data_IF_976703731511
#
_entry.id   IF_976703731511
#
_cell.length_a   1.000
_cell.length_b   1.000
_cell.length_c   1.000
_cell.angle_alpha   90.00
_cell.angle_beta   90.00
_cell.angle_gamma   90.00
#
_symmetry.space_group_name_H-M   'P 1'
#
loop_
_entity.id
_entity.type
_entity.pdbx_description
1 polymer ?
#
# COMPACT_ATOMS: atom_id res chain seq x y z
N UNK A 1 2.63 3.33 25.90
CA UNK A 1 0.96 3.27 24.41
C UNK A 1 1.87 2.78 23.63
N UNK A 2 2.06 1.35 23.40
CA UNK A 2 2.31 0.89 21.67
C UNK A 2 1.97 2.46 20.68
N UNK A 3 2.56 2.92 19.93
CA UNK A 3 1.76 3.43 18.98
C UNK A 3 1.32 3.11 18.15
N UNK A 4 -0.19 2.88 17.59
CA UNK A 4 -0.94 2.16 16.44
C UNK A 4 0.10 2.40 15.03
N UNK A 5 1.48 1.30 14.87
CA UNK A 5 1.80 1.58 13.40
C UNK A 5 1.28 1.21 12.74
N UNK A 6 0.83 2.09 11.47
CA UNK A 6 0.39 2.17 10.36
C UNK A 6 1.19 1.61 9.43
N UNK A 7 0.73 0.41 8.53
CA UNK A 7 2.12 0.29 7.56
C UNK A 7 2.75 1.34 6.37
N UNK A 8 3.82 1.40 6.73
CA UNK A 8 4.27 2.62 5.49
C UNK A 8 3.99 1.83 4.05
N UNK A 9 3.60 0.68 3.58
CA UNK A 9 3.35 0.05 2.55
C UNK A 9 2.89 1.03 1.09
N UNK A 10 1.43 2.08 1.63
CA UNK A 10 1.05 2.62 0.80
C UNK A 10 1.54 3.81 0.37
N UNK A 11 3.00 4.21 0.97
CA UNK A 11 3.71 5.15 0.40
C UNK A 11 4.15 4.99 -0.98
N UNK A 12 4.89 3.66 -1.57
CA UNK A 12 5.01 3.14 -2.30
C UNK A 12 3.67 3.06 -3.66
N UNK A 13 2.35 3.54 -3.18
CA UNK A 13 1.62 3.93 -3.66
C UNK A 13 1.61 4.70 -5.06
N UNK A 14 1.28 5.54 -6.30
CA UNK A 14 1.03 6.24 -7.20
C UNK A 14 0.67 7.64 -6.10
N UNK A 15 -0.48 7.72 -5.40
CA UNK A 15 -0.80 8.41 -4.43
C UNK A 15 0.24 8.80 -2.87
N UNK A 16 0.97 8.12 -2.98
CA UNK A 16 2.08 7.77 -2.06
C UNK A 16 3.61 8.93 -2.18
N UNK A 17 3.57 8.02 -3.39
CA UNK A 17 4.81 8.59 -3.92
C UNK A 17 4.34 10.21 -4.65
N UNK A 18 3.90 10.35 -5.05
CA UNK A 18 2.99 12.00 -5.91
C UNK A 18 3.19 12.98 -4.39
N UNK A 19 2.91 12.62 -2.86
CA UNK A 19 2.99 12.56 -1.73
C UNK A 19 4.64 13.22 -1.43
N UNK A 20 5.13 12.17 -1.54
CA UNK A 20 6.54 12.16 -1.22
C UNK A 20 7.28 12.92 -2.15
N UNK A 21 7.18 13.23 -3.32
CA UNK A 21 7.69 14.09 -4.24
C UNK A 21 7.57 15.45 -3.88
N UNK A 22 6.06 16.00 -3.58
CA UNK A 22 5.60 17.31 -3.23
C UNK A 22 6.45 17.74 -2.24
N UNK A 23 6.77 17.05 -1.02
CA UNK A 23 7.11 16.76 0.61
C UNK A 23 8.78 16.73 -0.18
N UNK A 24 9.68 16.43 -1.13
CA UNK A 24 10.96 16.91 -1.28
C UNK A 24 11.20 18.08 -1.77
N UNK A 25 10.24 18.27 -3.11
CA UNK A 25 10.33 19.59 -3.35
C UNK A 25 10.13 20.69 -2.31
N UNK A 26 9.31 20.54 -1.23
CA UNK A 26 9.08 21.59 -0.02
C UNK A 26 10.15 21.97 0.69
N UNK A 27 10.96 20.68 0.82
CA UNK A 27 12.09 20.43 1.96
C UNK A 27 12.87 21.18 1.11
N UNK A 28 13.20 21.04 -0.53
CA UNK A 28 14.24 21.73 -0.77
C UNK A 28 14.05 22.82 -1.23
N UNK A 29 13.48 23.46 -1.27
CA UNK A 29 12.95 25.13 -1.37
C UNK A 29 13.05 25.35 0.21
N UNK A 30 13.00 24.62 1.22
CA UNK A 30 13.48 25.35 2.62
C UNK A 30 12.44 26.16 3.34
N UNK A 31 10.77 25.71 2.91
CA UNK A 31 9.32 25.92 3.35
C UNK A 31 8.78 24.66 4.19
N UNK A 32 9.28 23.92 4.63
CA UNK A 32 9.13 22.46 5.68
C UNK A 32 10.59 21.72 5.93
N UNK A 33 10.36 21.63 6.95
CA UNK A 33 11.73 20.79 7.84
C UNK A 33 11.24 19.38 7.86
N UNK A 34 12.45 18.63 8.16
CA UNK A 34 12.56 17.30 7.61
C UNK A 34 11.21 16.56 8.66
N UNK A 35 11.52 17.26 9.66
CA UNK A 35 10.91 16.72 10.88
C UNK A 35 9.32 16.95 10.70
N UNK A 36 8.68 17.65 10.26
CA UNK A 36 7.09 18.12 9.69
C UNK A 36 7.00 17.46 8.62
N UNK A 37 7.83 16.76 7.68
CA UNK A 37 7.60 15.60 6.72
C UNK A 37 6.84 14.45 7.21
N UNK A 38 7.89 13.98 8.55
CA UNK A 38 8.01 12.56 8.84
C UNK A 38 6.16 12.69 9.38
N UNK A 39 6.16 14.07 9.53
CA UNK A 39 4.67 13.78 10.66
C UNK A 39 3.29 13.78 9.49
N UNK A 40 3.83 14.43 8.51
CA UNK A 40 2.91 14.87 7.33
C UNK A 40 2.36 13.01 6.86
N UNK A 41 3.68 12.09 6.78
CA UNK A 41 4.11 10.55 5.99
C UNK A 41 3.21 9.81 6.93
N UNK A 42 3.40 10.33 8.36
CA UNK A 42 2.41 9.07 9.20
C UNK A 42 1.08 9.99 9.59
N UNK A 43 1.06 10.93 9.13
CA UNK A 43 -0.48 10.97 9.08
C UNK A 43 -0.92 10.25 7.92
N UNK A 44 -0.53 10.30 6.91
CA UNK A 44 -0.64 9.78 5.26
C UNK A 44 -1.28 8.60 5.56
N UNK A 45 -0.26 7.46 5.94
CA UNK A 45 -0.55 6.26 6.76
C UNK A 45 -1.30 5.69 7.30
N UNK A 46 -1.82 6.39 8.21
CA UNK A 46 -3.44 6.39 9.12
C UNK A 46 -4.21 6.38 8.08
N UNK A 47 -4.58 7.65 7.26
CA UNK A 47 -5.65 7.77 6.58
C UNK A 47 -5.77 7.55 5.79
N UNK A 48 -4.85 6.92 4.31
CA UNK A 48 -5.00 5.87 3.22
C UNK A 48 -5.41 4.13 4.10
N UNK A 49 -4.98 4.02 5.18
CA UNK A 49 -4.99 2.53 5.93
C UNK A 49 -6.85 3.00 6.57
N UNK A 50 -7.19 3.80 7.39
CA UNK A 50 -8.72 3.78 7.30
C UNK A 50 -9.29 4.01 6.52
N UNK A 51 -9.44 4.96 5.55
CA UNK A 51 -10.13 5.35 4.36
C UNK A 51 -10.62 3.97 3.47
N UNK A 52 -9.30 3.32 2.99
CA UNK A 52 -9.50 1.99 2.64
C UNK A 52 -10.35 0.79 3.16
N UNK A 53 -10.05 0.85 4.68
CA UNK A 53 -11.05 0.05 5.62
C UNK A 53 -12.55 0.48 5.95
N UNK A 54 -12.64 1.48 5.43
CA UNK A 54 -14.11 2.10 6.07
C UNK A 54 -14.79 2.28 4.64
N UNK A 55 -13.88 3.16 3.20
CA UNK A 55 -14.92 3.48 2.83
C UNK A 55 -14.83 2.35 1.56
N UNK A 56 -13.86 1.72 1.00
CA UNK A 56 -13.80 0.72 -0.14
C UNK A 56 -14.71 -0.93 0.27
N UNK A 57 -15.39 -0.61 -0.31
CA UNK A 57 -16.18 -1.43 -0.70
C UNK A 57 -15.96 -2.70 -2.06
N UNK A 58 -15.44 -2.57 -2.82
CA UNK A 58 -15.27 -2.74 -3.81
C UNK A 58 -14.77 -4.75 -3.88
N UNK A 59 -15.00 -5.41 -4.64
CA UNK A 59 -14.00 -6.82 -4.63
C UNK A 59 -13.85 -7.19 -5.90
N UNK A 60 -12.98 -7.76 -5.94
CA UNK A 60 -11.41 -8.28 -7.21
C UNK A 60 -10.92 -9.43 -6.99
N UNK A 61 -11.42 -10.33 -7.43
CA UNK A 61 -10.85 -12.03 -8.03
C UNK A 61 -10.11 -11.83 -8.75
N UNK A 62 -9.26 -12.84 -8.92
CA UNK A 62 -8.17 -13.31 -9.88
C UNK A 62 -7.77 -14.40 -9.98
N UNK A 63 -6.91 -14.60 -11.33
CA UNK A 63 -6.38 -15.76 -11.63
C UNK A 63 -5.13 -15.82 -12.33
N UNK A 64 -4.08 -16.64 -12.02
CA UNK A 64 -2.77 -16.35 -12.79
C UNK A 64 -1.66 -17.65 -12.43
N UNK A 65 -0.36 -17.19 -13.18
CA UNK A 65 0.64 -18.07 -12.84
C UNK A 65 1.50 -17.82 -11.50
N UNK A 66 1.73 -18.53 -10.57
CA UNK A 66 2.57 -18.17 -9.63
C UNK A 66 3.99 -18.18 -9.88
N UNK A 67 4.55 -17.45 -10.16
CA UNK A 67 6.75 -17.61 -10.33
C UNK A 67 7.35 -17.82 -9.41
N UNK A 68 7.08 -17.00 -8.50
CA UNK A 68 7.71 -16.61 -7.34
C UNK A 68 7.35 -16.31 -6.07
N UNK A 69 7.27 -16.61 -4.88
CA UNK A 69 6.68 -16.18 -3.59
C UNK A 69 8.03 -16.19 -2.61
N UNK A 70 7.63 -14.84 -1.71
CA UNK A 70 8.33 -15.19 -0.63
C UNK A 70 7.57 -14.62 0.76
N UNK A 71 7.88 -15.11 1.88
CA UNK A 71 7.51 -14.36 3.30
C UNK A 71 8.64 -13.62 3.80
N UNK A 72 8.43 -13.23 4.68
CA UNK A 72 9.71 -12.57 5.62
C UNK A 72 9.13 -11.15 6.35
N UNK A 73 9.72 -11.25 7.56
CA UNK A 73 8.85 -10.19 8.32
C UNK A 73 7.26 -9.81 8.27
N UNK A 74 6.72 -10.93 8.20
CA UNK A 74 5.11 -10.79 8.55
C UNK A 74 4.66 -10.15 6.32
N UNK A 75 5.67 -10.29 5.46
CA UNK A 75 5.15 -9.97 4.98
C UNK A 75 5.14 -10.61 3.73
N UNK A 76 4.08 -11.38 2.77
CA UNK A 76 4.25 -11.76 1.80
C UNK A 76 4.24 -10.91 0.21
N UNK A 77 5.18 -11.46 -0.27
CA UNK A 77 5.24 -10.98 -1.82
C UNK A 77 5.30 -12.12 -2.62
N UNK A 78 4.48 -11.80 -3.88
CA UNK A 78 4.16 -12.94 -5.16
C UNK A 78 4.45 -12.02 -6.00
N UNK A 79 4.80 -12.94 -7.34
CA UNK A 79 5.24 -12.55 -8.34
C UNK A 79 4.24 -13.25 -9.51
N UNK A 80 2.98 -13.18 -9.76
CA UNK A 80 2.17 -13.77 -10.70
C UNK A 80 2.26 -13.28 -12.09
N UNK A 81 2.16 -14.28 -13.22
CA UNK A 81 1.88 -13.96 -14.69
C UNK A 81 0.66 -14.41 -15.14
N UNK A 82 0.14 -13.87 -16.21
CA UNK A 82 -0.94 -13.73 -17.00
C UNK A 82 -1.86 -13.66 -16.16
N UNK A 83 -1.97 -12.41 -15.11
CA UNK A 83 -2.56 -12.60 -14.53
C UNK A 83 -4.28 -11.88 -15.26
N UNK A 84 -4.95 -12.61 -15.00
CA UNK A 84 -6.96 -12.17 -15.19
C UNK A 84 -7.08 -11.60 -14.19
N UNK A 85 -8.08 -10.44 -14.02
CA UNK A 85 -8.56 -10.21 -12.39
C UNK A 85 -10.57 -9.76 -13.06
N UNK A 86 -11.14 -9.84 -12.36
CA UNK A 86 -12.62 -9.69 -12.69
C UNK A 86 -13.17 -9.23 -11.54
N UNK A 87 -13.58 -7.58 -11.49
CA UNK A 87 -14.27 -7.29 -10.74
C UNK A 87 -15.63 -6.97 -10.48
N UNK A 88 -16.68 -6.76 -9.03
CA UNK A 88 -17.70 -7.13 -8.97
C UNK A 88 -18.52 -6.68 -9.78
N UNK A 89 -18.17 -5.64 -10.87
CA UNK A 89 -18.85 -5.29 -12.21
C UNK A 89 -19.64 -6.07 -12.92
N UNK A 90 -18.27 -7.20 -13.04
CA UNK A 90 -17.79 -8.17 -14.08
C UNK A 90 -16.94 -7.72 -15.34
N UNK A 91 -16.46 -6.27 -15.05
CA UNK A 91 -15.26 -5.43 -15.68
C UNK A 91 -14.04 -6.73 -15.38
N UNK A 92 -13.31 -7.13 -16.75
CA UNK A 92 -12.28 -7.79 -16.94
C UNK A 92 -11.06 -7.30 -17.60
N UNK A 93 -9.85 -7.39 -16.55
CA UNK A 93 -8.47 -6.65 -16.62
C UNK A 93 -7.34 -7.79 -17.04
N UNK A 94 -6.60 -7.50 -17.91
CA UNK A 94 -5.16 -8.51 -18.08
C UNK A 94 -4.04 -7.68 -17.40
N UNK A 95 -3.11 -8.62 -17.15
CA UNK A 95 -1.62 -8.22 -17.11
C UNK A 95 -0.50 -9.39 -16.65
N UNK A 96 0.21 -9.09 -17.80
CA UNK A 96 1.31 -9.64 -18.46
C UNK A 96 1.84 -10.58 -17.37
N UNK A 97 2.37 -9.53 -16.31
CA UNK A 97 2.91 -9.64 -14.76
C UNK A 97 2.57 -8.77 -13.49
N UNK A 98 2.46 -9.50 -12.38
CA UNK A 98 2.20 -8.24 -11.34
C UNK A 98 2.74 -8.61 -10.12
N UNK A 99 3.07 -7.90 -9.28
CA UNK A 99 3.87 -7.88 -8.23
C UNK A 99 2.89 -7.38 -7.08
N UNK A 100 2.13 -8.84 -5.95
CA UNK A 100 1.54 -8.31 -4.80
C UNK A 100 2.37 -8.06 -3.75
N UNK A 101 2.20 -7.56 -2.79
CA UNK A 101 2.83 -7.23 -1.66
C UNK A 101 1.70 -6.82 -0.60
N UNK A 102 1.60 -7.89 0.63
CA UNK A 102 0.34 -8.03 1.11
C UNK A 102 0.93 -8.03 2.84
N UNK A 103 0.88 -6.98 3.52
CA UNK A 103 1.04 -7.42 5.30
C UNK A 103 -0.02 -7.84 5.79
N UNK A 104 0.21 -8.12 7.08
CA UNK A 104 -0.44 -9.02 7.62
C UNK A 104 -1.30 -8.15 8.58
N UNK A 105 -2.98 -8.33 8.47
CA UNK A 105 -3.77 -7.76 8.73
C UNK A 105 -4.09 -7.46 10.60
N UNK A 106 -3.51 -8.29 11.05
CA UNK A 106 -3.39 -8.13 12.98
C UNK A 106 -2.77 -6.62 13.31
N UNK A 107 -3.59 -6.10 13.89
CA UNK A 107 -2.83 -5.04 14.96
C UNK A 107 -2.08 -5.20 15.57
N UNK A 108 -1.03 -4.77 15.56
CA UNK A 108 0.22 -4.68 16.84
C UNK A 108 -0.02 -4.80 17.93
N UNK A 109 0.04 -6.32 19.03
CA UNK A 109 -0.34 -6.20 19.60
C UNK A 109 -1.67 -7.30 19.95
N UNK A 110 -2.09 -7.99 18.77
CA UNK A 110 -3.38 -8.89 18.77
C UNK A 110 -2.26 -10.53 18.71
N UNK A 111 -2.61 -11.09 19.65
CA UNK A 111 -2.22 -12.67 20.23
C UNK A 111 -2.92 -13.29 19.00
#
# INVERSE_FOLDING_TARGET
MAAQQYYELYRGSSIGEALIDTIDDLINDGRIEPQLAMKILSNFDRAIAETLAEKVKSRLTFKGHLETYRFCDDVWTFLVKDVRFKSDGGQEFHADKVKIVSCNSKKPGEI
#
